data_IF_401301007645
#
_entry.id   IF_401301007645
#
_cell.length_a   1.000
_cell.length_b   1.000
_cell.length_c   1.000
_cell.angle_alpha   90.00
_cell.angle_beta   90.00
_cell.angle_gamma   90.00
#
_symmetry.space_group_name_H-M   'P 1'
#
loop_
_entity.id
_entity.type
_entity.pdbx_description
1 polymer ?
#
# COMPACT_ATOMS: atom_id res chain seq x y z
N UNK A 1 -11.60 4.21 10.49
CA UNK A 1 -11.73 4.06 9.74
C UNK A 1 -10.96 5.12 8.94
N UNK A 2 -10.06 4.86 7.99
CA UNK A 2 -8.71 5.52 7.41
C UNK A 2 -9.57 6.62 6.10
N UNK A 3 -10.85 6.31 5.73
CA UNK A 3 -11.26 7.33 4.94
C UNK A 3 -11.70 8.33 5.53
N UNK A 4 -12.71 8.12 6.75
CA UNK A 4 -13.29 9.03 7.75
C UNK A 4 -12.25 10.40 8.06
N UNK A 5 -12.77 11.86 8.24
CA UNK A 5 -11.89 12.48 7.96
C UNK A 5 -12.20 13.00 9.57
N UNK A 6 -12.71 12.33 10.34
CA UNK A 6 -12.89 12.58 12.13
C UNK A 6 -12.29 11.68 12.30
N UNK A 7 -12.37 10.15 11.94
CA UNK A 7 -10.82 9.25 12.43
C UNK A 7 -9.37 9.95 11.89
N UNK A 8 -9.15 10.51 10.88
CA UNK A 8 -7.71 10.90 10.98
C UNK A 8 -7.74 12.44 11.94
N UNK A 9 -8.46 12.88 12.15
CA UNK A 9 -8.46 14.18 13.23
C UNK A 9 -7.72 13.27 14.86
N UNK A 10 -8.69 12.38 14.94
CA UNK A 10 -8.56 11.76 16.09
C UNK A 10 -7.07 10.71 16.01
N UNK A 11 -6.91 10.79 15.14
CA UNK A 11 -5.51 9.52 14.99
C UNK A 11 -4.50 10.68 14.93
N UNK A 12 -4.40 11.43 14.41
CA UNK A 12 -3.58 12.97 14.76
C UNK A 12 -3.70 13.23 16.29
N UNK A 13 -4.42 13.43 16.82
CA UNK A 13 -4.69 13.69 18.29
C UNK A 13 -3.99 12.70 19.09
N UNK A 14 -4.49 11.20 18.75
CA UNK A 14 -3.81 9.83 19.89
C UNK A 14 -2.48 9.79 19.75
N UNK A 15 -1.92 10.45 18.55
CA UNK A 15 -0.20 9.94 18.49
C UNK A 15 0.22 11.34 18.59
N UNK A 16 -0.24 12.74 19.34
CA UNK A 16 0.58 14.03 19.58
C UNK A 16 0.92 14.62 18.14
N UNK A 17 0.23 14.61 17.20
CA UNK A 17 0.42 15.42 15.91
C UNK A 17 -0.22 16.22 15.78
N UNK A 18 0.10 17.14 15.06
CA UNK A 18 -0.23 18.70 14.24
C UNK A 18 -1.51 18.42 13.84
N UNK A 19 -2.20 19.11 13.97
CA UNK A 19 -3.64 19.00 13.56
C UNK A 19 -3.91 19.33 12.09
N UNK A 20 -4.12 18.31 10.95
CA UNK A 20 -3.75 18.77 9.74
C UNK A 20 -2.53 17.88 9.03
N UNK A 21 -2.01 17.62 9.98
CA UNK A 21 -0.76 16.71 9.64
C UNK A 21 -0.68 15.67 8.64
N UNK A 22 -1.90 14.58 8.38
CA UNK A 22 -2.21 13.70 7.37
C UNK A 22 -3.51 14.19 6.47
N UNK A 23 -2.79 14.47 5.46
CA UNK A 23 -3.71 14.97 4.43
C UNK A 23 -3.88 13.73 3.78
N UNK A 24 -4.52 12.41 3.86
CA UNK A 24 -5.38 12.07 3.68
C UNK A 24 -5.08 10.50 3.77
N UNK A 25 -6.02 9.26 3.98
CA UNK A 25 -5.33 7.84 3.89
C UNK A 25 -6.46 6.99 3.21
N UNK A 26 -6.37 5.75 2.55
CA UNK A 26 -7.18 4.98 1.83
C UNK A 26 -6.63 3.49 2.48
N UNK A 27 -7.47 2.72 2.45
CA UNK A 27 -7.31 1.29 2.39
C UNK A 27 -6.71 0.56 1.17
N UNK A 28 -5.44 -0.12 1.43
CA UNK A 28 -4.69 -0.99 -0.05
C UNK A 28 -5.86 -1.84 -0.97
N UNK A 29 -6.37 -2.73 0.10
CA UNK A 29 -7.15 -3.44 -0.16
C UNK A 29 -8.41 -2.35 -0.13
N UNK A 30 -9.68 -2.15 -0.83
CA UNK A 30 -10.75 -1.91 -0.88
C UNK A 30 -11.47 -3.06 -0.04
N UNK A 31 -12.59 -3.02 0.86
CA UNK A 31 -13.10 -3.23 2.23
C UNK A 31 -13.76 -5.08 1.21
N UNK A 32 -14.44 -4.40 -0.09
CA UNK A 32 -15.61 -5.23 -0.62
C UNK A 32 -14.41 -6.38 -1.46
N UNK A 33 -13.04 -6.27 -1.30
CA UNK A 33 -12.52 -7.28 -2.05
C UNK A 33 -11.43 -8.35 -1.17
N UNK A 34 -11.65 -8.04 0.26
CA UNK A 34 -11.13 -8.89 1.34
C UNK A 34 -11.61 -9.67 1.67
N UNK A 35 -10.24 -11.32 1.67
CA UNK A 35 -10.49 -12.49 2.26
C UNK A 35 -11.72 -12.46 3.86
N UNK A 36 -12.54 -13.67 3.40
CA UNK A 36 -13.26 -13.58 4.65
C UNK A 36 -12.29 -14.00 5.90
N UNK A 37 -11.06 -14.75 5.53
CA UNK A 37 -10.19 -14.93 6.61
C UNK A 37 -9.09 -14.13 6.40
N UNK A 38 -8.97 -13.06 6.54
CA UNK A 38 -7.87 -11.77 5.83
C UNK A 38 -7.57 -11.40 7.68
N UNK A 39 -6.50 -11.36 8.14
CA UNK A 39 -6.18 -11.28 9.59
C UNK A 39 -5.61 -9.74 9.93
N UNK A 40 -4.97 -9.04 8.58
CA UNK A 40 -4.95 -7.87 8.65
C UNK A 40 -5.23 -7.25 7.45
N UNK A 41 -5.56 -5.70 7.72
CA UNK A 41 -5.01 -4.78 6.68
C UNK A 41 -4.21 -3.88 6.65
N UNK A 42 -4.11 -3.25 5.67
CA UNK A 42 -3.45 -2.14 5.36
C UNK A 42 -3.69 -1.15 5.08
N UNK A 43 -2.82 0.24 5.08
CA UNK A 43 -3.92 1.86 4.52
C UNK A 43 -2.02 2.37 4.49
N UNK A 44 -2.15 3.05 2.85
CA UNK A 44 -1.44 4.14 3.05
C UNK A 44 -2.12 5.80 3.49
N UNK A 45 -0.94 6.03 3.79
CA UNK A 45 -1.41 7.70 4.35
C UNK A 45 -0.45 8.71 3.40
N UNK A 46 -1.13 9.83 3.30
CA UNK A 46 -0.05 11.25 2.73
C UNK A 46 0.16 11.87 3.75
N UNK A 47 1.13 12.42 3.75
CA UNK A 47 1.20 13.27 5.05
C UNK A 47 1.68 14.63 4.19
N UNK A 48 1.62 15.61 5.19
CA UNK A 48 1.97 17.18 4.85
C UNK A 48 3.33 17.08 4.43
N UNK A 49 4.19 16.74 5.26
CA UNK A 49 5.48 17.13 4.92
C UNK A 49 6.59 15.79 5.78
N UNK A 50 8.22 16.05 5.23
CA UNK A 50 8.95 14.73 5.27
C UNK A 50 9.24 14.60 6.99
N UNK A 51 9.35 16.40 7.80
CA UNK A 51 8.99 15.85 9.45
C UNK A 51 7.85 15.11 9.91
N UNK A 52 6.81 15.41 9.50
CA UNK A 52 6.05 13.92 10.07
C UNK A 52 5.93 12.85 9.49
N UNK A 53 6.62 12.51 8.20
CA UNK A 53 6.20 11.20 7.77
C UNK A 53 8.00 10.49 8.66
N UNK A 54 8.85 11.06 8.70
CA UNK A 54 9.80 10.66 9.74
C UNK A 54 9.42 10.34 10.69
N UNK A 55 8.68 11.69 11.75
CA UNK A 55 8.39 11.18 12.83
C UNK A 55 7.20 10.10 13.26
N UNK A 56 6.62 9.93 12.50
CA UNK A 56 5.78 8.60 12.37
C UNK A 56 6.52 6.94 11.77
N UNK A 57 7.53 7.38 11.18
CA UNK A 57 8.66 6.32 11.45
C UNK A 57 9.26 5.59 12.18
N UNK A 58 9.76 6.59 13.14
CA UNK A 58 10.62 6.49 13.94
C UNK A 58 9.63 6.14 15.17
N UNK A 59 8.85 7.38 15.80
CA UNK A 59 7.38 6.71 16.89
C UNK A 59 7.60 6.07 16.98
N UNK A 60 6.53 5.15 18.38
CA UNK A 60 5.36 4.29 18.16
C UNK A 60 3.86 4.80 18.11
N UNK A 61 3.67 4.15 16.86
CA UNK A 61 1.94 5.07 16.35
C UNK A 61 1.25 3.66 17.08
N UNK A 62 0.07 4.75 17.07
CA UNK A 62 -1.11 3.66 17.98
C UNK A 62 -2.46 4.14 17.21
N UNK A 63 -3.61 3.09 17.23
CA UNK A 63 -4.81 2.88 17.13
C UNK A 63 -5.74 2.50 17.96
N UNK A 64 -6.36 3.44 18.58
CA UNK A 64 -7.01 2.51 19.85
C UNK A 64 -5.72 2.25 20.94
N UNK A 65 -5.88 0.69 21.11
CA UNK A 65 -4.91 0.36 21.78
C UNK A 65 -3.59 -0.34 21.47
N UNK A 66 -3.85 -0.14 20.05
CA UNK A 66 -2.91 -0.99 18.88
C UNK A 66 -1.94 -0.32 18.75
N UNK A 67 -0.54 -0.87 18.52
CA UNK A 67 0.74 -0.27 18.11
C UNK A 67 0.64 -1.13 17.12
N UNK A 68 0.86 0.31 15.84
CA UNK A 68 0.77 -0.16 14.51
C UNK A 68 1.97 0.36 13.94
N UNK A 69 2.53 -0.57 12.85
CA UNK A 69 4.13 -0.40 12.31
C UNK A 69 3.44 0.01 10.97
N UNK A 70 4.44 1.39 11.22
CA UNK A 70 4.49 2.26 9.94
C UNK A 70 5.78 1.91 9.27
N UNK A 71 5.80 2.17 7.65
CA UNK A 71 6.70 2.01 6.29
C UNK A 71 6.60 2.73 5.76
N UNK A 72 7.78 3.59 5.13
CA UNK A 72 7.67 4.08 3.73
C UNK A 72 7.54 3.52 2.72
N UNK A 73 6.01 3.95 2.33
CA UNK A 73 5.71 3.65 0.66
C UNK A 73 7.06 3.96 -0.31
N UNK A 74 7.64 2.65 -0.07
CA UNK A 74 8.50 2.52 -1.32
C UNK A 74 8.09 2.17 -2.96
N UNK A 75 8.49 2.98 -3.94
CA UNK A 75 8.00 3.31 -5.54
C UNK A 75 8.79 2.02 -5.86
N UNK A 76 8.24 0.82 -5.86
CA UNK A 76 8.59 -0.46 -6.62
C UNK A 76 8.64 -0.12 -7.96
N UNK A 77 9.85 -0.72 -9.01
CA UNK A 77 10.08 -0.64 -10.01
C UNK A 77 8.92 -1.01 -11.03
N UNK A 78 8.23 -0.59 -11.66
CA UNK A 78 7.07 -1.11 -12.41
C UNK A 78 7.84 -2.05 -13.10
N UNK A 79 7.32 -3.73 -13.76
CA UNK A 79 7.34 -4.70 -14.25
C UNK A 79 6.07 -4.48 -15.28
N UNK A 80 6.68 -4.72 -16.24
CA UNK A 80 5.45 -4.95 -17.56
C UNK A 80 4.55 -6.38 -17.29
N UNK A 81 3.16 -6.09 -17.01
CA UNK A 81 2.70 -7.11 -16.53
C UNK A 81 2.45 -8.51 -17.87
N UNK A 82 2.63 -8.73 -19.19
CA UNK A 82 3.26 -9.20 -19.80
C UNK A 82 4.12 -10.22 -19.76
N UNK A 83 5.48 -9.51 -19.94
CA UNK A 83 6.80 -10.17 -20.28
C UNK A 83 7.50 -10.50 -18.93
N UNK A 84 6.71 -9.63 -17.68
CA UNK A 84 7.99 -9.19 -16.53
C UNK A 84 9.40 -8.18 -16.34
N UNK A 85 9.41 -7.71 -17.44
CA UNK A 85 10.84 -7.15 -17.63
C UNK A 85 10.34 -5.12 -17.55
N UNK A 86 11.51 -4.54 -17.25
CA UNK A 86 11.21 -3.26 -17.50
C UNK A 86 11.31 -2.16 -18.36
N UNK A 87 10.97 -0.85 -17.94
CA UNK A 87 11.10 -0.29 -19.02
C UNK A 87 9.95 0.10 -19.82
N UNK A 88 8.12 -0.46 -19.73
CA UNK A 88 7.58 -0.72 -20.61
C UNK A 88 6.69 -1.40 -19.97
N UNK A 89 4.94 -0.62 -20.59
CA UNK A 89 3.54 -1.18 -20.27
C UNK A 89 3.06 -2.50 -20.89
N UNK A 90 2.56 -3.48 -20.17
CA UNK A 90 1.44 -4.41 -21.40
C UNK A 90 1.57 -3.83 -22.80
N UNK A 91 0.58 -2.41 -22.62
CA UNK A 91 0.48 -2.13 -23.98
C UNK A 91 1.44 -1.72 -24.60
N UNK A 92 2.54 -1.19 -24.85
CA UNK A 92 3.20 -1.51 -25.38
C UNK A 92 4.60 -2.54 -25.49
N UNK A 93 4.70 -3.44 -25.15
CA UNK A 93 5.45 -4.85 -25.22
C UNK A 93 5.75 -5.96 -26.14
N UNK A 94 7.00 -5.49 -26.77
CA UNK A 94 7.36 -6.52 -27.92
C UNK A 94 7.30 -7.69 -27.38
N UNK A 95 7.47 -8.05 -26.34
CA UNK A 95 7.95 -9.46 -25.85
C UNK A 95 6.74 -10.78 -25.69
N UNK A 96 7.14 -11.89 -25.34
CA UNK A 96 6.49 -12.75 -25.64
C UNK A 96 5.55 -12.87 -24.05
N UNK A 97 4.71 -13.32 -23.80
CA UNK A 97 3.81 -13.44 -22.40
C UNK A 97 4.55 -14.57 -21.02
N UNK A 98 4.96 -14.21 -20.29
CA UNK A 98 5.13 -14.92 -19.08
C UNK A 98 4.51 -14.89 -17.73
N UNK A 99 4.27 -16.13 -17.23
CA UNK A 99 3.85 -16.18 -16.04
C UNK A 99 4.07 -15.01 -15.01
N UNK A 100 3.25 -14.74 -13.99
CA UNK A 100 4.29 -13.69 -13.26
C UNK A 100 4.26 -14.24 -11.80
N UNK A 101 4.21 -15.82 -11.65
CA UNK A 101 4.32 -16.27 -10.57
C UNK A 101 5.74 -17.10 -10.88
N UNK A 102 5.66 -17.81 -11.45
CA UNK A 102 6.83 -18.83 -12.09
C UNK A 102 7.93 -18.90 -13.52
N UNK A 103 7.60 -17.58 -13.62
CA UNK A 103 8.09 -16.87 -14.99
C UNK A 103 8.09 -17.92 -16.10
N UNK A 104 7.18 -19.09 -16.54
CA UNK A 104 7.08 -19.76 -17.85
C UNK A 104 6.10 -18.85 -19.05
N UNK A 105 6.43 -19.71 -19.87
CA UNK A 105 5.73 -19.01 -21.03
C UNK A 105 4.64 -18.80 -21.17
N UNK A 106 3.61 -18.47 -20.52
CA UNK A 106 2.31 -19.27 -20.33
C UNK A 106 1.65 -17.99 -19.32
N UNK A 107 0.22 -17.73 -19.69
CA UNK A 107 -0.44 -16.81 -18.89
C UNK A 107 -0.77 -17.19 -17.21
N UNK A 108 -0.37 -15.94 -16.19
CA UNK A 108 -0.73 -16.81 -15.17
C UNK A 108 -2.07 -17.30 -14.34
N UNK A 109 -3.22 -17.27 -15.62
CA UNK A 109 -4.41 -17.83 -14.91
C UNK A 109 -4.37 -19.05 -15.81
N UNK A 110 -3.36 -19.53 -16.38
CA UNK A 110 -3.06 -21.11 -16.64
C UNK A 110 -2.31 -21.75 -15.95
N UNK A 111 -1.36 -21.04 -14.89
CA UNK A 111 -0.41 -21.69 -14.08
C UNK A 111 -0.86 -22.46 -13.20
N UNK A 112 -0.26 -23.64 -13.51
CA UNK A 112 0.05 -25.10 -12.50
C UNK A 112 0.69 -25.08 -11.21
N UNK A 113 1.40 -24.15 -10.85
CA UNK A 113 2.97 -24.18 -10.31
C UNK A 113 2.56 -24.14 -8.82
#
# INVERSE_FOLDING_TARGET
NPTNPDHLRQFETQNNLEAYSIVSMAWCCPIEKRAANQAFAMATAIVTCPRIGNRLLQESIYVGEKHISIRKDECHPMLCNKCQQYGHIRRDSPNETRCTICAGPHNTSSCTS
#
